data_IF_945623685999
#
_entry.id   IF_945623685999
#
_cell.length_a   1.000
_cell.length_b   1.000
_cell.length_c   1.000
_cell.angle_alpha   90.00
_cell.angle_beta   90.00
_cell.angle_gamma   90.00
#
_symmetry.space_group_name_H-M   'P 1'
#
loop_
_entity.id
_entity.type
_entity.pdbx_description
1 polymer ?
#
# COMPACT_ATOMS: atom_id res chain seq x y z
N UNK A 1 12.18 25.35 -13.56
CA UNK A 1 11.97 23.63 -14.37
C UNK A 1 11.27 23.21 -13.98
N UNK A 2 9.98 22.29 -14.62
CA UNK A 2 9.17 21.58 -14.96
C UNK A 2 9.65 20.43 -13.39
N UNK A 3 8.75 20.60 -13.34
CA UNK A 3 8.79 19.22 -11.79
C UNK A 3 8.31 18.17 -12.80
N UNK A 4 9.15 17.47 -12.76
CA UNK A 4 8.76 16.03 -13.71
C UNK A 4 8.39 15.07 -12.84
N UNK A 5 7.54 14.45 -13.04
CA UNK A 5 6.47 13.34 -12.61
C UNK A 5 7.38 11.94 -12.77
N UNK A 6 8.12 11.18 -11.79
CA UNK A 6 8.30 9.74 -12.17
C UNK A 6 7.27 8.80 -11.73
N UNK A 7 6.68 7.92 -12.41
CA UNK A 7 5.92 6.74 -12.34
C UNK A 7 6.93 5.45 -12.06
N UNK A 8 7.39 4.70 -10.81
CA UNK A 8 7.43 3.74 -10.91
C UNK A 8 6.46 2.34 -10.92
N UNK A 9 6.62 1.47 -11.72
CA UNK A 9 6.19 0.06 -11.69
C UNK A 9 6.52 -1.03 -10.46
N UNK A 10 5.74 -0.66 -9.60
CA UNK A 10 6.39 -1.76 -8.19
C UNK A 10 5.46 -3.05 -8.94
N UNK A 11 4.15 -3.28 -9.06
CA UNK A 11 3.19 -4.54 -9.49
C UNK A 11 2.65 -4.20 -10.89
N UNK A 12 1.83 -5.37 -11.55
CA UNK A 12 2.89 -6.61 -11.42
C UNK A 12 4.08 -6.90 -12.12
N UNK A 13 5.02 -7.48 -12.13
CA UNK A 13 6.32 -7.66 -13.26
C UNK A 13 6.88 -9.39 -12.58
N UNK A 14 7.36 -9.69 -13.99
CA UNK A 14 7.92 -10.81 -14.30
C UNK A 14 8.35 -11.99 -13.26
N UNK A 15 9.05 -10.93 -12.62
CA UNK A 15 9.72 -11.76 -11.00
C UNK A 15 8.70 -12.36 -10.41
N UNK A 16 7.87 -11.41 -10.02
CA UNK A 16 6.30 -11.43 -9.01
C UNK A 16 5.57 -12.66 -9.95
N UNK A 17 5.38 -12.57 -10.95
CA UNK A 17 5.15 -13.59 -11.92
C UNK A 17 5.72 -15.28 -11.29
N UNK A 18 6.73 -15.14 -11.64
CA UNK A 18 7.34 -16.55 -11.47
C UNK A 18 7.19 -17.09 -9.90
N UNK A 19 7.78 -16.07 -8.97
CA UNK A 19 7.56 -16.32 -7.14
C UNK A 19 6.00 -16.70 -6.86
N UNK A 20 5.19 -16.26 -7.29
CA UNK A 20 3.88 -16.81 -6.86
C UNK A 20 3.17 -17.79 -7.83
N UNK A 21 4.12 -18.68 -9.04
CA UNK A 21 3.45 -19.46 -10.13
C UNK A 21 2.04 -18.85 -10.11
N UNK A 22 2.03 -17.46 -10.51
CA UNK A 22 0.64 -16.97 -11.18
C UNK A 22 0.17 -17.72 -12.77
N UNK A 23 -0.68 -18.23 -12.48
CA UNK A 23 -1.66 -18.70 -14.00
C UNK A 23 -1.67 -18.02 -14.81
N UNK A 24 -1.28 -17.75 -16.48
CA UNK A 24 -1.26 -17.15 -17.15
C UNK A 24 -2.85 -17.77 -17.96
N UNK A 25 -3.01 -16.16 -18.66
CA UNK A 25 -4.36 -16.00 -19.43
C UNK A 25 -3.89 -16.02 -20.75
N UNK A 26 -4.40 -15.84 -21.60
CA UNK A 26 -3.83 -15.96 -23.22
C UNK A 26 -4.29 -14.46 -23.19
N UNK A 27 -3.25 -13.80 -24.30
CA UNK A 27 -3.39 -12.57 -24.68
C UNK A 27 -4.84 -12.33 -25.95
N UNK A 28 -5.22 -10.78 -25.32
CA UNK A 28 -6.45 -10.40 -26.26
C UNK A 28 -6.13 -10.61 -27.47
N UNK A 29 -6.46 -11.02 -28.53
CA UNK A 29 -6.40 -10.72 -29.66
C UNK A 29 -6.82 -9.36 -30.41
N UNK A 30 -7.88 -9.59 -29.89
CA UNK A 30 -8.86 -8.17 -30.59
C UNK A 30 -8.09 -6.54 -29.78
N UNK A 31 -7.27 -6.49 -28.35
CA UNK A 31 -6.45 -5.50 -28.12
C UNK A 31 -5.53 -5.21 -29.65
N UNK A 32 -5.37 -3.67 -29.84
CA UNK A 32 -5.02 -3.57 -30.58
C UNK A 32 -3.31 -3.45 -30.65
N UNK A 33 -2.86 -3.61 -29.22
CA UNK A 33 -1.19 -3.63 -28.65
C UNK A 33 -1.08 -5.21 -28.70
N UNK A 34 -2.01 -5.93 -28.67
CA UNK A 34 -1.84 -7.37 -28.74
C UNK A 34 -0.76 -8.15 -29.59
N UNK A 35 -0.50 -7.51 -31.04
CA UNK A 35 0.76 -7.99 -31.76
C UNK A 35 1.85 -7.36 -31.44
N UNK A 36 2.17 -6.13 -30.96
CA UNK A 36 3.55 -6.03 -30.49
C UNK A 36 3.63 -6.54 -29.15
N UNK A 37 2.68 -6.76 -27.98
CA UNK A 37 2.84 -7.66 -26.79
C UNK A 37 3.60 -9.26 -27.13
N UNK A 38 2.84 -9.63 -27.99
CA UNK A 38 3.38 -11.03 -28.53
C UNK A 38 4.78 -11.10 -29.30
N UNK A 39 4.60 -10.44 -30.01
CA UNK A 39 5.90 -10.09 -30.29
C UNK A 39 7.26 -10.06 -29.64
N UNK A 40 7.37 -9.34 -28.31
CA UNK A 40 7.98 -8.51 -27.31
C UNK A 40 7.94 -10.13 -26.30
N UNK A 41 6.99 -10.19 -25.85
CA UNK A 41 6.53 -11.32 -24.63
C UNK A 41 5.61 -12.57 -24.61
N UNK A 42 5.55 -12.78 -25.57
CA UNK A 42 4.59 -13.95 -26.20
C UNK A 42 3.13 -14.19 -26.03
N UNK A 43 2.70 -15.47 -26.11
CA UNK A 43 1.22 -15.55 -26.26
C UNK A 43 0.28 -15.61 -24.61
N UNK A 44 1.00 -15.65 -24.11
CA UNK A 44 0.30 -15.70 -22.34
C UNK A 44 0.66 -14.20 -21.91
N UNK A 45 -0.39 -14.08 -21.01
CA UNK A 45 -0.21 -12.54 -20.29
C UNK A 45 -0.85 -13.03 -18.89
N UNK A 46 -0.70 -11.77 -18.09
CA UNK A 46 -1.09 -11.93 -16.75
C UNK A 46 -2.13 -10.46 -16.51
N UNK A 47 -3.18 -10.80 -15.16
CA UNK A 47 -3.58 -9.91 -15.00
C UNK A 47 -3.13 -9.44 -13.25
N UNK A 48 -3.07 -8.06 -12.63
CA UNK A 48 -2.91 -7.92 -11.69
C UNK A 48 -3.66 -8.77 -10.50
N UNK A 49 -5.06 -8.65 -10.61
CA UNK A 49 -5.39 -9.82 -9.76
C UNK A 49 -5.39 -11.16 -9.75
N UNK A 50 -4.32 -11.71 -10.11
CA UNK A 50 -3.77 -13.06 -9.86
C UNK A 50 -3.44 -13.03 -9.00
N UNK A 51 -2.50 -11.59 -8.36
CA UNK A 51 -1.68 -11.73 -7.48
C UNK A 51 -2.12 -11.54 -5.73
N UNK A 52 -2.13 -12.91 -4.99
CA UNK A 52 -2.77 -12.87 -3.76
C UNK A 52 -3.11 -11.09 -3.36
N UNK A 53 -4.26 -10.82 -2.46
CA UNK A 53 -4.57 -9.23 -2.41
C UNK A 53 -3.51 -9.18 -1.10
N UNK A 54 -3.48 -10.12 -0.06
CA UNK A 54 -2.26 -9.77 1.33
C UNK A 54 -0.84 -9.58 0.55
N UNK A 55 -0.01 -10.31 -0.08
CA UNK A 55 0.97 -10.16 -1.31
C UNK A 55 1.22 -8.48 -1.79
N UNK A 56 -0.07 -8.14 -2.56
CA UNK A 56 -0.08 -7.01 -3.34
C UNK A 56 -0.03 -6.04 -2.10
N UNK A 57 -0.50 -6.03 -1.27
CA UNK A 57 -0.71 -5.10 0.13
C UNK A 57 0.73 -4.86 0.68
N UNK A 58 1.43 -6.06 0.78
CA UNK A 58 2.97 -5.83 1.24
C UNK A 58 3.69 -5.05 0.21
N UNK A 59 3.44 -5.42 -0.78
CA UNK A 59 4.42 -4.68 -1.87
C UNK A 59 4.14 -3.23 -1.70
N UNK A 60 2.88 -2.72 -1.90
CA UNK A 60 2.26 -1.31 -1.76
C UNK A 60 2.72 -0.66 -0.66
N UNK A 61 2.51 -1.48 0.78
CA UNK A 61 3.29 -0.83 2.32
C UNK A 61 4.90 -0.81 2.36
N UNK A 62 5.32 -2.17 1.59
CA UNK A 62 6.64 -1.93 1.98
C UNK A 62 7.27 -0.67 0.79
N UNK A 63 6.91 -0.32 0.11
CA UNK A 63 7.44 1.02 -1.34
C UNK A 63 6.99 2.32 -0.71
N UNK A 64 5.61 2.75 0.04
CA UNK A 64 5.17 3.66 0.69
C UNK A 64 6.33 3.92 2.21
N UNK A 65 6.49 3.20 2.79
CA UNK A 65 7.56 3.30 3.70
C UNK A 65 9.12 3.52 3.51
N UNK A 66 9.40 3.68 2.15
CA UNK A 66 10.33 3.89 1.98
C UNK A 66 10.78 5.14 1.47
N UNK A 67 9.28 5.82 1.62
CA UNK A 67 9.30 7.52 1.55
C UNK A 67 8.85 8.24 2.99
N UNK A 68 8.75 7.12 4.00
CA UNK A 68 8.38 7.76 4.75
C UNK A 68 9.71 8.00 6.02
N UNK A 69 9.86 9.00 6.53
CA UNK A 69 10.83 9.76 7.31
C UNK A 69 10.55 9.34 9.07
N UNK A 70 11.23 8.27 9.28
CA UNK A 70 10.64 7.36 10.98
C UNK A 70 10.89 8.29 11.80
N UNK A 71 11.98 9.00 11.41
CA UNK A 71 12.15 9.80 12.96
C UNK A 71 10.97 10.84 12.95
N UNK A 72 10.94 12.11 11.99
CA UNK A 72 9.42 12.52 11.99
C UNK A 72 7.97 12.06 12.36
N UNK A 73 8.03 10.53 11.74
CA UNK A 73 6.61 9.89 12.00
C UNK A 73 7.10 9.50 13.40
N UNK A 74 7.69 8.59 13.91
CA UNK A 74 7.94 8.43 15.82
C UNK A 74 7.77 9.46 16.74
N UNK A 75 8.33 10.88 16.04
CA UNK A 75 7.84 11.84 17.33
C UNK A 75 6.34 12.44 17.28
N UNK A 76 5.69 12.16 16.11
CA UNK A 76 4.52 12.54 15.40
C UNK A 76 3.26 11.42 16.22
N UNK A 77 3.69 10.29 16.35
CA UNK A 77 3.13 9.09 17.40
C UNK A 77 3.35 9.66 18.69
N UNK A 78 4.64 9.94 19.10
CA UNK A 78 4.70 10.00 20.59
C UNK A 78 3.75 11.36 21.03
N UNK A 79 3.81 12.28 19.90
CA UNK A 79 2.81 13.94 20.46
C UNK A 79 1.57 13.13 20.24
N UNK A 80 1.18 12.12 19.85
CA UNK A 80 -0.33 11.37 19.52
C UNK A 80 -0.49 10.75 20.84
N UNK A 81 0.20 9.68 21.50
CA UNK A 81 -0.01 8.78 22.72
C UNK A 81 0.29 10.35 23.82
N UNK A 82 0.91 11.41 23.78
CA UNK A 82 0.78 12.17 25.29
C UNK A 82 -0.35 12.90 25.13
N UNK A 83 -0.92 13.21 24.16
CA UNK A 83 -1.90 13.64 23.80
C UNK A 83 -3.47 13.11 24.43
N UNK A 84 -3.25 11.70 23.70
CA UNK A 84 -4.42 10.71 24.39
C UNK A 84 -4.83 10.59 25.63
N UNK A 85 -3.50 10.29 25.83
CA UNK A 85 -3.04 10.02 27.77
C UNK A 85 -3.69 11.62 28.55
N UNK A 86 -3.29 12.14 28.29
CA UNK A 86 -3.88 13.80 28.90
C UNK A 86 -5.66 13.96 28.48
N UNK A 87 -6.12 13.59 27.13
CA UNK A 87 -7.36 13.30 27.14
C UNK A 87 -7.94 12.13 28.18
N UNK A 88 -7.71 11.38 28.26
CA UNK A 88 -8.16 10.24 29.05
C UNK A 88 -7.83 10.64 30.31
N UNK A 89 -6.97 10.72 31.09
CA UNK A 89 -6.94 11.82 32.51
C UNK A 89 -8.03 13.03 32.78
N UNK A 90 -8.15 14.01 31.55
CA UNK A 90 -9.45 14.49 31.76
C UNK A 90 -10.42 13.90 31.86
N UNK A 91 -10.93 13.28 31.30
CA UNK A 91 -12.13 12.07 30.85
C UNK A 91 -12.15 11.44 32.12
N UNK A 92 -11.44 10.83 33.07
CA UNK A 92 -11.54 10.22 34.59
C UNK A 92 -11.86 11.14 35.28
N UNK A 93 -11.16 12.34 35.40
CA UNK A 93 -11.64 13.22 36.44
C UNK A 93 -13.29 13.98 36.07
N UNK A 94 -13.60 13.99 35.47
CA UNK A 94 -14.63 14.20 34.82
C UNK A 94 -15.55 13.18 35.64
N UNK A 95 -15.99 12.00 34.74
CA UNK A 95 -16.49 10.96 35.10
C UNK A 95 -16.68 10.93 36.27
N UNK A 96 -15.07 11.13 37.04
CA UNK A 96 -15.14 11.04 38.86
C UNK A 96 -15.92 12.33 39.60
N UNK A 97 -15.87 13.30 39.23
CA UNK A 97 -16.81 14.29 39.84
C UNK A 97 -18.75 14.14 39.75
N UNK A 98 -18.98 13.74 38.31
CA UNK A 98 -20.21 12.98 37.92
C UNK A 98 -20.73 12.35 38.96
N UNK A 99 -19.88 10.93 39.11
CA UNK A 99 -20.16 10.27 40.41
C UNK A 99 -20.20 10.51 41.96
N UNK A 100 -19.74 11.48 41.97
CA UNK A 100 -19.79 12.34 43.44
C UNK A 100 -20.52 13.02 43.57
N UNK A 101 -21.46 13.44 42.78
CA UNK A 101 -22.51 14.65 42.72
C UNK A 101 -23.51 13.58 42.78
N UNK A 102 -23.47 12.33 42.47
CA UNK A 102 -25.04 11.54 42.24
C UNK A 102 -25.16 10.93 43.75
#
# INVERSE_FOLDING_TARGET
DADFIEVKRIALNIDQVREFDLRPNPVKRADSRAAGYVQAFGTECWELDALPPDELQKIIVAEIEKYIDEDTWEDTEEEIEQGKKEIRGKLTKIIRVIEKNK
#
